data_IF_212339808600
#
_entry.id   IF_212339808600
#
_cell.length_a   1.000
_cell.length_b   1.000
_cell.length_c   1.000
_cell.angle_alpha   90.00
_cell.angle_beta   90.00
_cell.angle_gamma   90.00
#
_symmetry.space_group_name_H-M   'P 1'
#
loop_
_entity.id
_entity.type
_entity.pdbx_description
1 polymer ?
#
# COMPACT_ATOMS: atom_id res chain seq x y z
N UNK A 1 11.30 6.69 11.16
CA UNK A 1 11.40 5.77 10.37
C UNK A 1 10.96 6.50 9.36
N UNK A 2 11.81 6.40 8.16
CA UNK A 2 11.45 7.19 6.61
C UNK A 2 10.50 7.04 5.82
N UNK A 3 9.43 7.48 5.33
CA UNK A 3 8.22 6.50 4.75
C UNK A 3 9.00 6.53 3.24
N UNK A 4 8.45 5.69 2.34
CA UNK A 4 9.22 5.31 1.02
C UNK A 4 8.13 6.02 -0.14
N UNK A 5 8.55 6.86 -0.57
CA UNK A 5 7.62 7.05 -2.04
C UNK A 5 7.85 5.87 -3.09
N UNK A 6 6.45 5.81 -3.52
CA UNK A 6 6.51 4.72 -4.29
C UNK A 6 5.52 4.95 -5.06
N UNK A 7 5.70 4.14 -6.54
CA UNK A 7 4.81 4.52 -7.76
C UNK A 7 4.02 3.26 -7.94
N UNK A 8 2.97 2.88 -9.03
CA UNK A 8 2.82 1.58 -9.12
C UNK A 8 3.65 0.92 -9.88
N UNK A 9 3.67 -0.62 -9.33
CA UNK A 9 4.63 -1.50 -10.09
C UNK A 9 5.93 -1.38 -9.17
N UNK A 10 5.60 -0.93 -8.15
CA UNK A 10 7.29 -1.00 -7.13
C UNK A 10 6.93 -2.23 -6.51
N UNK A 11 8.16 -2.70 -6.26
CA UNK A 11 8.31 -4.01 -5.23
C UNK A 11 8.41 -3.68 -4.09
N UNK A 12 7.41 -4.47 -3.26
CA UNK A 12 7.27 -3.51 -1.69
C UNK A 12 7.96 -4.85 -0.80
N UNK A 13 7.55 -6.75 -1.10
CA UNK A 13 8.46 -7.78 -0.16
C UNK A 13 7.80 -9.03 -1.61
N UNK A 14 8.34 -10.24 -1.04
CA UNK A 14 8.10 -11.13 -2.15
C UNK A 14 7.11 -12.22 -1.35
N UNK A 15 7.06 -11.64 0.01
CA UNK A 15 6.11 -12.09 0.84
C UNK A 15 4.67 -11.98 0.44
N UNK A 16 3.83 -12.63 0.15
CA UNK A 16 2.03 -12.27 -0.54
C UNK A 16 1.74 -11.81 0.89
N UNK A 17 1.88 -12.72 1.43
CA UNK A 17 1.03 -12.62 3.22
C UNK A 17 1.56 -11.40 4.08
N UNK A 18 2.24 -10.17 3.84
CA UNK A 18 2.80 -8.91 3.81
C UNK A 18 1.89 -7.94 2.97
N UNK A 19 0.69 -8.24 1.93
CA UNK A 19 0.08 -6.85 1.29
C UNK A 19 -1.06 -6.76 1.88
N UNK A 20 -1.30 -5.45 2.29
CA UNK A 20 -1.97 -4.78 2.71
C UNK A 20 -2.89 -3.51 1.79
N UNK A 21 -3.88 -2.71 2.15
CA UNK A 21 -4.33 -1.48 1.54
C UNK A 21 -3.17 -0.34 0.49
N UNK A 22 -3.81 -0.65 -0.69
CA UNK A 22 -2.65 -0.04 -1.59
C UNK A 22 -1.77 -0.58 -2.22
N UNK A 23 -1.63 -2.16 -2.38
CA UNK A 23 -1.08 -3.05 -2.67
C UNK A 23 -1.80 -4.40 -3.50
N UNK A 24 -1.24 -4.61 -4.49
CA UNK A 24 -1.40 -5.91 -4.60
C UNK A 24 -0.39 -7.15 -5.32
N UNK A 25 -0.79 -8.39 -5.25
CA UNK A 25 -0.10 -9.49 -5.72
C UNK A 25 0.05 -10.03 -6.69
N UNK A 26 1.14 -10.09 -7.32
CA UNK A 26 1.84 -10.79 -8.31
C UNK A 26 2.54 -11.87 -8.44
N UNK A 27 2.67 -13.01 -8.53
CA UNK A 27 3.83 -14.45 -8.66
C UNK A 27 4.44 -14.04 -7.10
N UNK A 28 3.11 -14.26 -6.17
CA UNK A 28 3.63 -14.51 -4.42
C UNK A 28 4.56 -12.69 -4.19
N UNK A 29 4.69 -11.55 -4.83
CA UNK A 29 5.26 -10.74 -4.60
C UNK A 29 4.09 -9.89 -4.53
N UNK A 30 4.56 -8.79 -3.49
CA UNK A 30 3.88 -7.76 -3.23
C UNK A 30 4.25 -6.27 -4.26
N UNK A 31 3.26 -5.74 -4.69
CA UNK A 31 3.61 -4.41 -5.81
C UNK A 31 2.72 -3.22 -4.95
N UNK A 32 3.52 -2.16 -5.36
CA UNK A 32 2.39 -1.00 -4.77
C UNK A 32 1.68 -0.74 -6.00
N UNK A 33 0.34 -0.67 -5.66
CA UNK A 33 -0.96 -0.09 -6.26
C UNK A 33 -0.75 1.42 -6.71
N UNK A 34 -0.48 1.92 -6.15
CA UNK A 34 -0.71 3.56 -6.19
C UNK A 34 0.54 4.13 -5.50
N UNK A 35 0.67 5.35 -6.81
CA UNK A 35 1.17 6.26 -6.11
C UNK A 35 1.90 7.37 -4.51
N UNK A 36 2.07 7.12 -3.53
CA UNK A 36 2.28 7.23 -2.26
C UNK A 36 3.62 7.11 -1.33
N UNK A 37 2.80 6.88 -0.20
CA UNK A 37 4.11 6.46 0.78
C UNK A 37 3.91 5.49 1.38
N UNK A 38 4.97 4.46 1.10
CA UNK A 38 4.57 3.08 1.26
C UNK A 38 5.40 2.89 3.35
N UNK A 39 4.20 2.18 3.80
CA UNK A 39 4.32 1.90 5.45
C UNK A 39 4.71 0.46 5.62
N UNK A 40 5.73 -0.09 6.03
CA UNK A 40 6.35 -1.14 6.36
C UNK A 40 5.91 -1.38 7.60
N UNK A 41 4.66 -2.13 8.00
CA UNK A 41 4.51 -2.68 9.39
C UNK A 41 3.86 -4.36 9.49
N UNK A 42 3.31 -4.53 9.85
CA UNK A 42 2.92 -6.60 9.75
C UNK A 42 1.98 -6.54 8.19
N UNK A 43 1.88 -5.31 8.14
CA UNK A 43 0.65 -5.29 6.48
C UNK A 43 1.47 -4.14 5.86
N UNK A 44 1.84 -4.41 4.48
CA UNK A 44 2.73 -2.99 3.92
C UNK A 44 1.56 -2.44 3.34
N UNK A 45 1.25 -1.53 3.46
CA UNK A 45 0.41 -0.62 3.26
C UNK A 45 0.53 0.61 2.14
N UNK A 46 0.29 1.68 0.82
CA UNK A 46 0.35 2.28 0.45
C UNK A 46 -0.38 3.65 0.95
N UNK A 47 -0.10 4.71 1.50
CA UNK A 47 -1.13 5.51 1.93
C UNK A 47 -0.78 6.99 0.68
N UNK A 48 -1.94 6.67 -0.40
CA UNK A 48 -1.78 7.37 -1.52
C UNK A 48 -1.89 9.28 -1.08
N UNK A 49 -1.08 9.88 -2.07
CA UNK A 49 -0.73 11.26 -1.77
C UNK A 49 -1.71 12.10 -2.99
N UNK A 50 -2.42 11.37 -3.60
CA UNK A 50 -3.75 12.17 -3.83
C UNK A 50 -5.05 10.97 -4.76
N UNK A 51 -6.22 11.18 -4.28
CA UNK A 51 -6.75 10.37 -4.47
C UNK A 51 -8.49 10.86 -4.09
N UNK A 52 -10.10 10.53 -4.43
CA UNK A 52 -11.08 10.12 -4.09
C UNK A 52 -11.01 9.90 -2.34
N UNK A 53 -11.80 10.48 -1.95
CA UNK A 53 -12.12 9.29 -0.47
C UNK A 53 -12.56 7.80 -0.24
N UNK A 54 -11.76 7.44 0.12
CA UNK A 54 -12.23 5.72 0.18
C UNK A 54 -13.11 5.25 1.25
N UNK A 55 -14.39 5.31 1.72
CA UNK A 55 -15.16 5.04 2.99
C UNK A 55 -14.12 3.72 4.00
N UNK A 56 -14.14 3.84 4.60
CA UNK A 56 -13.64 3.32 6.14
C UNK A 56 -14.94 3.20 7.01
N UNK A 57 -15.28 1.58 7.67
CA UNK A 57 -15.72 1.22 8.96
C UNK A 57 -15.42 2.56 9.76
N UNK A 58 -16.34 2.96 10.35
CA UNK A 58 -16.16 4.26 11.46
C UNK A 58 -15.94 5.54 10.67
N UNK A 59 -15.71 5.69 10.02
CA UNK A 59 -15.77 6.67 9.13
C UNK A 59 -17.06 8.03 10.08
N UNK A 60 -16.97 8.74 9.74
CA UNK A 60 -18.57 10.22 10.22
C UNK A 60 -18.14 10.83 9.40
N UNK A 61 -19.24 10.80 8.48
CA UNK A 61 -19.32 11.66 7.32
C UNK A 61 -20.76 12.95 7.21
#
# INVERSE_FOLDING_TARGET
>A
MDRKVVVPGDLLSEDAKRSGEGTYVKNASVYSLLYGLANFRDKINVIPLAGKYVPGPGDNV
#
